data_IF_534734248763
#
_entry.id   IF_534734248763
#
_cell.length_a   1.000
_cell.length_b   1.000
_cell.length_c   1.000
_cell.angle_alpha   90.00
_cell.angle_beta   90.00
_cell.angle_gamma   90.00
#
_symmetry.space_group_name_H-M   'P 1'
#
loop_
_entity.id
_entity.type
_entity.pdbx_description
1 polymer ?
#
# COMPACT_ATOMS: atom_id res chain seq x y z
N UNK A 1 -11.46 -2.52 -14.92
CA UNK A 1 -11.46 -3.61 -13.46
C UNK A 1 -12.59 -3.28 -12.42
N UNK A 2 -12.99 -4.05 -11.91
CA UNK A 2 -13.65 -3.83 -10.72
C UNK A 2 -12.85 -3.43 -9.23
N UNK A 3 -13.22 -3.06 -8.17
CA UNK A 3 -12.50 -2.69 -7.36
C UNK A 3 -12.16 -4.05 -6.28
N UNK A 4 -13.31 -5.02 -6.45
CA UNK A 4 -12.88 -6.40 -5.90
C UNK A 4 -11.53 -7.01 -6.56
N UNK A 5 -11.78 -6.82 -8.07
CA UNK A 5 -11.45 -7.82 -8.86
C UNK A 5 -9.31 -6.83 -8.67
N UNK A 6 -9.24 -6.06 -8.79
CA UNK A 6 -8.30 -5.50 -8.10
C UNK A 6 -7.33 -5.50 -7.02
N UNK A 7 -8.71 -5.50 -6.18
CA UNK A 7 -7.98 -6.04 -4.39
C UNK A 7 -7.72 -7.81 -4.11
N UNK A 8 -8.69 -8.31 -5.08
CA UNK A 8 -8.68 -9.68 -4.49
C UNK A 8 -6.68 -10.12 -5.80
N UNK A 9 -6.75 -9.28 -6.71
CA UNK A 9 -4.99 -9.19 -7.51
C UNK A 9 -4.20 -9.24 -6.41
N UNK A 10 -4.04 -7.48 -5.72
CA UNK A 10 -3.53 -7.48 -5.01
C UNK A 10 -3.31 -7.99 -3.61
N UNK A 11 -3.96 -8.43 -3.19
CA UNK A 11 -3.62 -9.33 -1.69
C UNK A 11 -2.75 -10.64 -2.18
N UNK A 12 -2.98 -11.16 -2.87
CA UNK A 12 -2.54 -12.69 -3.81
C UNK A 12 -1.41 -11.83 -3.73
N UNK A 13 -1.14 -10.97 -4.32
CA UNK A 13 0.45 -10.60 -4.21
C UNK A 13 1.15 -10.16 -3.23
N UNK A 14 0.57 -9.48 -2.45
CA UNK A 14 1.30 -9.14 -0.90
C UNK A 14 1.17 -10.37 -0.02
N UNK A 15 0.19 -11.45 -0.29
CA UNK A 15 0.11 -12.09 0.51
C UNK A 15 1.42 -13.49 -0.14
N UNK A 16 2.03 -12.86 -1.14
CA UNK A 16 3.02 -14.01 -1.72
C UNK A 16 4.67 -13.42 -1.11
N UNK A 17 4.41 -12.26 -0.86
CA UNK A 17 5.37 -11.61 0.10
C UNK A 17 6.05 -11.86 1.53
N UNK A 18 7.26 -11.43 1.35
CA UNK A 18 7.29 -11.28 3.00
C UNK A 18 6.64 -10.30 3.90
N UNK A 19 6.88 -10.75 4.78
CA UNK A 19 5.60 -9.71 5.61
C UNK A 19 6.51 -8.72 5.91
N UNK A 20 5.70 -7.49 5.82
CA UNK A 20 6.55 -6.46 5.90
C UNK A 20 6.86 -5.25 4.86
N UNK A 21 6.45 -6.47 3.59
CA UNK A 21 6.32 -5.54 1.94
C UNK A 21 5.17 -4.65 2.12
N UNK A 22 5.56 -3.64 1.45
CA UNK A 22 4.60 -2.56 1.05
C UNK A 22 4.10 -2.27 -0.86
N UNK A 23 3.45 -2.53 -0.96
CA UNK A 23 2.58 -1.83 -2.23
C UNK A 23 2.89 -0.11 -2.11
N UNK A 24 3.59 0.34 -2.89
CA UNK A 24 3.62 1.77 -3.12
C UNK A 24 2.27 1.86 -4.71
N UNK A 25 1.28 2.42 -4.35
CA UNK A 25 0.32 2.94 -5.01
C UNK A 25 0.68 4.03 -6.29
N UNK A 26 0.28 4.98 -5.38
CA UNK A 26 0.65 6.66 -5.61
C UNK A 26 1.90 7.33 -4.53
N UNK A 27 2.13 8.26 -5.50
CA UNK A 27 2.89 9.61 -4.41
C UNK A 27 1.89 9.56 -3.25
N UNK A 28 2.44 8.90 -2.00
CA UNK A 28 1.91 8.70 -1.02
C UNK A 28 0.73 8.03 -0.86
N UNK A 29 0.54 7.22 -1.35
CA UNK A 29 -0.36 6.18 -1.17
C UNK A 29 0.32 4.36 -1.58
N UNK A 30 0.03 4.40 0.15
CA UNK A 30 0.16 2.74 0.02
C UNK A 30 -0.84 1.89 0.79
N UNK A 31 -0.27 0.69 -0.24
CA UNK A 31 -1.10 -0.84 0.79
C UNK A 31 -0.49 -1.78 1.12
N UNK A 32 -0.71 -2.40 2.15
CA UNK A 32 -0.09 -3.60 2.59
C UNK A 32 -1.00 -4.63 3.15
N UNK A 33 -0.50 -5.69 3.51
CA UNK A 33 -1.11 -6.88 3.79
C UNK A 33 -1.18 -7.06 5.68
N UNK A 34 -2.38 -6.97 6.22
CA UNK A 34 -1.77 -7.04 7.35
C UNK A 34 -2.34 -8.67 8.16
N UNK A 35 -2.04 -9.61 7.36
CA UNK A 35 -2.57 -10.84 7.95
C UNK A 35 -3.80 -11.20 7.18
N UNK A 36 -5.23 -10.35 7.43
CA UNK A 36 -6.25 -10.87 7.26
C UNK A 36 -6.44 -9.26 5.91
N UNK A 37 -6.20 -8.81 5.51
CA UNK A 37 -6.90 -8.08 4.46
C UNK A 37 -5.97 -7.32 3.63
N UNK A 38 -6.18 -6.63 2.42
CA UNK A 38 -5.05 -5.84 2.27
C UNK A 38 -5.63 -4.24 3.09
N UNK A 39 -4.78 -3.08 3.37
CA UNK A 39 -5.33 -2.25 4.22
C UNK A 39 -4.19 -0.88 3.04
N UNK A 40 -4.87 0.09 2.76
CA UNK A 40 -4.55 0.83 2.01
C UNK A 40 -4.26 2.24 2.96
N UNK A 41 -3.48 3.24 2.95
CA UNK A 41 -3.43 4.22 3.74
C UNK A 41 -2.93 5.21 2.75
N UNK A 42 -2.71 6.66 2.94
CA UNK A 42 -2.07 7.55 2.58
C UNK A 42 -0.67 7.74 3.47
N UNK A 43 0.14 8.18 2.74
CA UNK A 43 1.24 8.61 4.01
C UNK A 43 1.06 10.02 3.45
N UNK A 44 0.93 10.36 4.79
CA UNK A 44 1.02 12.24 4.24
C UNK A 44 2.49 12.33 5.30
N UNK A 45 3.78 13.41 4.32
CA UNK A 45 4.51 14.13 5.32
C UNK A 45 3.69 15.27 6.30
N UNK A 46 4.44 14.42 7.72
CA UNK A 46 3.64 14.80 8.78
C UNK A 46 4.35 16.93 8.69
N UNK A 47 3.36 17.75 8.29
CA UNK A 47 3.91 19.01 8.41
C UNK A 47 4.76 19.22 9.63
N UNK A 48 4.47 18.77 10.95
CA UNK A 48 4.82 19.11 12.49
C UNK A 48 6.24 18.34 12.50
N UNK A 49 7.53 18.73 12.64
CA UNK A 49 8.63 17.95 12.64
C UNK A 49 9.13 17.36 14.13
N UNK A 50 7.96 16.85 14.43
CA UNK A 50 8.42 16.30 15.74
C UNK A 50 7.59 15.08 15.98
N UNK A 51 7.60 14.58 14.83
CA UNK A 51 7.43 13.02 15.16
C UNK A 51 7.99 12.24 13.65
N UNK A 52 9.46 11.30 13.61
CA UNK A 52 9.69 10.73 12.79
C UNK A 52 8.82 9.23 12.26
N UNK A 53 7.80 9.75 12.09
CA UNK A 53 7.00 8.13 11.95
C UNK A 53 5.94 8.37 10.33
N UNK A 54 6.19 7.59 9.81
CA UNK A 54 5.91 7.86 8.40
C UNK A 54 3.98 7.14 9.30
N UNK A 55 3.46 8.43 9.42
CA UNK A 55 1.86 9.02 9.24
C UNK A 55 0.89 8.15 8.30
N UNK A 56 0.81 6.78 8.00
CA UNK A 56 -0.26 6.12 7.67
C UNK A 56 -1.40 6.49 8.01
N UNK A 57 -2.32 7.43 7.26
CA UNK A 57 -3.88 7.19 7.39
C UNK A 57 -4.52 6.30 6.47
N UNK A 58 -5.43 5.17 7.27
CA UNK A 58 -5.92 4.42 6.90
C UNK A 58 -7.06 5.16 5.48
N UNK A 59 -7.10 4.90 4.20
CA UNK A 59 -8.42 4.97 3.51
C UNK A 59 -9.37 4.07 3.21
N UNK A 60 -10.59 4.69 2.77
CA UNK A 60 -11.54 3.72 1.66
C UNK A 60 -11.10 3.45 0.47
N UNK A 61 -10.49 3.10 -0.15
CA UNK A 61 -10.17 2.58 -1.31
C UNK A 61 -11.57 2.23 -2.24
N UNK A 62 -12.71 1.95 -1.62
CA UNK A 62 -13.63 1.42 -2.53
C UNK A 62 -14.49 3.06 -3.01
N UNK A 63 -14.96 3.78 -2.09
CA UNK A 63 -14.96 5.12 -2.25
C UNK A 63 -14.28 5.44 -3.33
N UNK A 64 -13.00 6.08 -3.36
CA UNK A 64 -12.20 6.72 -4.47
C UNK A 64 -12.07 6.26 -5.64
N UNK A 65 -12.56 4.63 -5.21
CA UNK A 65 -12.28 3.68 -6.53
C UNK A 65 -12.11 4.59 -8.21
N UNK A 66 -13.33 5.19 -8.35
CA UNK A 66 -13.96 5.68 -9.24
C UNK A 66 -13.13 6.88 -9.66
N UNK A 67 -12.15 7.36 -9.04
CA UNK A 67 -10.75 8.49 -9.64
C UNK A 67 -9.36 8.18 -9.82
N UNK A 68 -9.60 6.74 -9.35
CA UNK A 68 -8.16 5.92 -9.24
C UNK A 68 -8.49 4.73 -10.16
N UNK A 69 -9.77 4.52 -10.41
CA UNK A 69 -9.71 3.46 -11.49
C UNK A 69 -8.58 2.85 -12.48
N UNK A 70 -8.63 4.00 -13.24
CA UNK A 70 -8.10 4.07 -15.04
C UNK A 70 -5.99 3.56 -14.03
N UNK A 71 -5.34 4.69 -13.60
CA UNK A 71 -4.63 4.61 -12.99
C UNK A 71 -3.77 3.21 -12.28
N UNK A 72 -5.01 2.78 -10.87
CA UNK A 72 -4.69 1.18 -10.66
C UNK A 72 -5.20 0.34 -11.78
N UNK A 73 -5.64 0.46 -12.12
CA UNK A 73 -6.03 -0.83 -13.39
C UNK A 73 -4.87 -0.85 -14.41
N UNK A 74 -3.82 0.22 -14.48
CA UNK A 74 -2.44 -0.21 -15.25
C UNK A 74 -1.42 -0.25 -13.79
N UNK A 75 -1.09 0.37 -12.71
CA UNK A 75 -0.20 -0.03 -12.00
C UNK A 75 -0.01 -1.39 -11.58
N UNK A 76 -1.89 -2.45 -11.17
CA UNK A 76 -1.64 -3.47 -11.07
C UNK A 76 -1.06 -4.59 -12.12
N UNK A 77 -0.76 -4.25 -13.51
CA UNK A 77 0.03 -5.27 -14.43
C UNK A 77 1.37 -4.62 -14.19
N UNK A 78 1.74 -3.68 -13.83
CA UNK A 78 3.09 -3.10 -13.00
C UNK A 78 3.45 -2.77 -11.67
N UNK A 79 3.19 -3.72 -10.79
CA UNK A 79 3.17 -3.69 -9.25
C UNK A 79 4.06 -2.72 -8.85
N UNK A 80 4.45 -2.08 -7.98
CA UNK A 80 5.64 -1.45 -7.37
C UNK A 80 5.67 -1.82 -5.88
N UNK A 81 6.56 -2.77 -5.14
CA UNK A 81 6.74 -3.03 -4.21
C UNK A 81 7.95 -2.29 -3.53
N UNK A 82 7.92 -1.84 -2.27
CA UNK A 82 9.28 -1.81 -1.53
C UNK A 82 9.09 -2.53 -0.47
N UNK A 83 10.23 -2.70 0.32
CA UNK A 83 10.47 -3.10 1.56
C UNK A 83 10.08 -2.00 2.48
N UNK A 84 9.15 -2.31 4.00
CA UNK A 84 9.03 -1.52 4.77
C UNK A 84 10.69 -0.70 5.43
N UNK A 85 11.31 0.39 4.96
CA UNK A 85 12.43 1.00 5.95
C UNK A 85 12.03 0.56 7.39
N UNK A 86 13.32 -0.16 7.65
CA UNK A 86 13.17 -1.13 9.60
C UNK A 86 12.89 -2.23 9.08
N UNK A 87 12.65 -3.38 7.82
CA UNK A 87 12.71 -4.77 7.08
C UNK A 87 14.31 -4.91 6.65
N UNK A 88 15.27 -4.11 6.77
CA UNK A 88 16.64 -3.99 6.67
C UNK A 88 17.53 -4.87 7.97
N UNK A 89 17.34 -6.01 7.89
CA UNK A 89 17.80 -7.12 9.00
C UNK A 89 18.75 -6.24 9.64
N UNK A 90 18.93 -6.16 11.16
CA UNK A 90 19.91 -5.85 12.07
C UNK A 90 20.29 -7.76 12.24
N UNK A 91 20.39 -8.60 11.23
CA UNK A 91 20.86 -9.84 11.97
C UNK A 91 22.31 -9.43 12.62
N UNK A 92 22.71 -9.71 13.70
CA UNK A 92 23.72 -10.15 15.12
C UNK A 92 23.89 -11.12 15.10
#
# INVERSE_FOLDING_TARGET
>A
MRFEEFDARLSRLLVTMPGGTIANLTDGMIAWWNGTRTIYAWIGKGDDGRHSGMHARELDLADDWGQFHDWLAAWINEPRFNARPGADGHVR
#
